data_IF_244688446922
#
_entry.id   IF_244688446922
#
_cell.length_a   1.000
_cell.length_b   1.000
_cell.length_c   1.000
_cell.angle_alpha   90.00
_cell.angle_beta   90.00
_cell.angle_gamma   90.00
#
_symmetry.space_group_name_H-M   'P 1'
#
loop_
_entity.id
_entity.type
_entity.pdbx_description
1 polymer ?
#
# COMPACT_ATOMS: atom_id res chain seq x y z
N UNK A 1 13.64 -20.72 -0.52
CA UNK A 1 13.34 -19.68 -0.24
C UNK A 1 11.35 -19.50 0.87
N UNK A 2 11.22 -17.87 0.78
CA UNK A 2 9.79 -17.88 1.84
C UNK A 2 8.84 -17.82 0.71
N UNK A 3 7.70 -17.96 0.70
CA UNK A 3 7.04 -17.38 -1.00
C UNK A 3 6.14 -16.28 0.23
N UNK A 4 6.50 -15.49 -0.15
CA UNK A 4 5.73 -14.17 0.58
C UNK A 4 4.38 -13.59 -0.24
N UNK A 5 4.30 -14.03 -1.57
CA UNK A 5 3.32 -13.69 -2.24
C UNK A 5 2.30 -14.63 -1.68
N UNK A 6 2.06 -15.76 -1.34
CA UNK A 6 1.61 -16.71 -1.08
C UNK A 6 0.82 -16.60 0.52
N UNK A 7 1.60 -15.93 1.45
CA UNK A 7 1.60 -15.49 2.70
C UNK A 7 0.69 -14.15 2.67
N UNK A 8 0.67 -13.72 1.76
CA UNK A 8 0.17 -11.97 1.70
C UNK A 8 -1.33 -12.63 1.41
N UNK A 9 -1.67 -13.34 0.35
CA UNK A 9 -2.81 -13.97 0.03
C UNK A 9 -3.58 -14.57 1.18
N UNK A 10 -2.86 -15.30 1.99
CA UNK A 10 -3.50 -15.74 3.27
C UNK A 10 -3.64 -14.61 4.37
N UNK A 11 -2.78 -13.54 4.56
CA UNK A 11 -3.16 -12.66 4.97
C UNK A 11 -4.43 -11.86 5.25
N UNK A 12 -4.40 -11.47 3.33
CA UNK A 12 -5.99 -11.16 3.36
C UNK A 12 -6.73 -11.90 3.46
N UNK A 13 -7.07 -12.88 3.81
CA UNK A 13 -8.34 -13.43 3.72
C UNK A 13 -8.32 -13.73 5.83
N UNK A 14 -7.62 -13.34 6.29
CA UNK A 14 -7.15 -13.44 8.00
C UNK A 14 -7.53 -11.48 8.22
N UNK A 15 -7.71 -11.37 7.83
CA UNK A 15 -8.55 -9.57 7.99
C UNK A 15 -7.51 -8.41 7.93
N UNK A 16 -6.08 -8.72 7.24
CA UNK A 16 -4.98 -8.18 6.97
C UNK A 16 -5.26 -7.39 5.84
N UNK A 17 -4.81 -5.74 5.33
CA UNK A 17 -4.88 -4.94 3.83
C UNK A 17 -3.60 -5.18 3.64
N UNK A 18 -2.59 -5.47 4.45
CA UNK A 18 -1.14 -5.73 4.35
C UNK A 18 -0.17 -4.56 3.97
N UNK A 19 -0.73 -3.26 4.42
CA UNK A 19 -0.15 -1.74 4.59
C UNK A 19 -0.15 -1.49 6.47
N UNK A 20 -1.47 -1.00 6.84
CA UNK A 20 -1.32 -0.72 8.06
C UNK A 20 -1.62 -1.82 9.06
N UNK A 21 -2.26 -2.78 8.53
CA UNK A 21 -2.39 -4.06 9.21
C UNK A 21 -2.03 -5.20 8.95
N UNK A 22 -0.92 -5.43 9.60
CA UNK A 22 0.16 -6.78 9.09
C UNK A 22 0.01 -7.57 10.02
N UNK A 23 -0.94 -8.15 10.95
CA UNK A 23 -1.26 -9.23 12.32
C UNK A 23 -0.96 -10.31 11.67
N UNK A 24 -1.81 -10.93 10.99
CA UNK A 24 -2.30 -12.02 10.34
C UNK A 24 -0.36 -12.62 9.22
N UNK A 25 0.04 -11.71 8.67
CA UNK A 25 1.43 -11.42 7.97
C UNK A 25 2.30 -12.12 8.68
N UNK A 26 2.36 -11.17 9.58
CA UNK A 26 3.60 -11.23 10.49
C UNK A 26 3.43 -12.81 11.44
N UNK A 27 2.31 -12.84 11.67
CA UNK A 27 1.92 -14.09 12.47
C UNK A 27 2.34 -15.77 11.44
N UNK A 28 1.65 -15.82 10.35
CA UNK A 28 2.12 -16.45 9.12
C UNK A 28 4.05 -16.55 9.20
N UNK A 29 4.11 -15.32 8.58
CA UNK A 29 5.91 -15.25 7.81
C UNK A 29 6.67 -15.98 9.58
N UNK A 30 6.08 -15.17 10.85
CA UNK A 30 6.82 -15.82 12.52
C UNK A 30 7.20 -17.19 12.24
N UNK A 31 5.49 -17.98 12.17
CA UNK A 31 5.71 -19.44 11.48
C UNK A 31 6.41 -20.12 10.53
N UNK A 32 6.27 -19.22 9.36
CA UNK A 32 7.58 -20.45 8.71
C UNK A 32 8.97 -20.11 8.87
N UNK A 33 9.27 -18.88 9.12
CA UNK A 33 10.85 -18.63 10.02
C UNK A 33 11.24 -19.28 10.95
N UNK A 34 10.43 -19.89 11.87
CA UNK A 34 10.74 -20.50 13.70
C UNK A 34 11.71 -21.83 13.62
N UNK A 35 11.55 -22.14 12.55
CA UNK A 35 12.24 -23.69 12.59
C UNK A 35 13.60 -23.51 12.16
N UNK A 36 13.62 -22.65 11.23
CA UNK A 36 15.27 -22.20 10.37
C UNK A 36 16.04 -21.33 11.17
N UNK A 37 15.03 -20.53 12.51
CA UNK A 37 15.64 -19.52 12.99
C UNK A 37 16.26 -20.88 14.40
N UNK A 38 15.76 -21.34 14.54
CA UNK A 38 15.61 -22.40 15.60
C UNK A 38 17.54 -23.24 15.01
N UNK A 39 17.25 -23.59 13.71
CA UNK A 39 18.75 -24.33 13.51
C UNK A 39 20.04 -23.24 13.00
N UNK A 40 19.41 -22.16 12.75
CA UNK A 40 20.52 -21.14 12.62
C UNK A 40 21.04 -20.57 13.87
N UNK A 41 20.17 -20.44 15.19
CA UNK A 41 21.05 -20.08 16.44
C UNK A 41 21.93 -20.12 17.00
N UNK A 42 22.90 -20.17 17.16
CA UNK A 42 24.47 -20.23 17.61
C UNK A 42 23.94 -20.20 18.91
N UNK A 43 23.16 -19.85 19.64
CA UNK A 43 22.59 -19.63 21.00
C UNK A 43 21.01 -19.84 21.23
N UNK A 44 20.89 -21.35 22.08
CA UNK A 44 18.98 -21.17 22.01
C UNK A 44 18.54 -20.00 22.97
N UNK A 45 19.52 -19.36 23.96
CA UNK A 45 18.97 -18.40 24.58
C UNK A 45 18.67 -17.02 23.77
N UNK A 46 19.51 -16.80 22.72
CA UNK A 46 18.88 -15.59 22.13
C UNK A 46 17.29 -15.92 21.56
N UNK A 47 16.58 -16.79 21.06
CA UNK A 47 15.48 -17.04 20.44
C UNK A 47 14.62 -16.20 20.88
N UNK A 48 14.24 -16.32 22.49
CA UNK A 48 13.17 -15.40 23.19
C UNK A 48 13.53 -13.83 22.50
N UNK A 49 14.33 -13.47 23.11
CA UNK A 49 14.74 -11.71 22.52
C UNK A 49 14.12 -11.87 20.68
N UNK A 50 14.54 -12.49 19.88
CA UNK A 50 14.27 -12.25 18.72
C UNK A 50 12.80 -12.76 18.51
N UNK A 51 11.94 -13.42 18.95
CA UNK A 51 10.56 -13.84 18.88
C UNK A 51 10.06 -12.51 19.78
N UNK A 52 10.22 -11.98 20.96
CA UNK A 52 9.63 -10.72 21.29
C UNK A 52 9.63 -9.71 20.80
N UNK A 53 10.93 -9.69 19.39
CA UNK A 53 11.41 -8.18 18.87
C UNK A 53 10.12 -8.36 17.60
N UNK A 54 9.69 -9.31 16.96
CA UNK A 54 8.80 -9.90 16.26
C UNK A 54 7.82 -9.17 16.61
N UNK A 55 6.90 -9.93 17.82
CA UNK A 55 6.18 -9.50 18.30
C UNK A 55 5.63 -8.35 18.37
N UNK A 56 6.34 -7.54 19.20
CA UNK A 56 5.68 -6.32 19.95
C UNK A 56 5.77 -5.65 18.03
N UNK A 57 6.01 -5.95 17.35
CA UNK A 57 5.69 -4.51 16.34
C UNK A 57 5.07 -5.34 15.10
N UNK A 58 3.76 -5.13 15.18
CA UNK A 58 2.52 -5.32 14.11
C UNK A 58 2.90 -5.26 12.68
N UNK A 59 3.81 -3.97 12.23
CA UNK A 59 4.04 -4.00 11.39
C UNK A 59 5.56 -4.69 10.82
N UNK A 60 5.95 -5.89 11.59
CA UNK A 60 7.09 -6.13 11.21
C UNK A 60 7.07 -6.85 9.36
N UNK A 61 5.97 -7.52 9.23
CA UNK A 61 6.18 -7.83 7.59
C UNK A 61 5.40 -6.95 6.83
N UNK A 62 5.57 -5.81 7.24
CA UNK A 62 5.32 -4.85 6.13
C UNK A 62 6.81 -5.03 5.45
N UNK A 63 8.03 -4.75 6.24
CA UNK A 63 9.27 -4.35 5.14
C UNK A 63 9.03 -5.30 4.13
N UNK A 64 8.62 -6.47 4.11
CA UNK A 64 8.91 -7.75 3.44
C UNK A 64 7.95 -7.39 2.13
N UNK A 65 6.49 -7.14 2.82
CA UNK A 65 5.36 -7.16 1.88
C UNK A 65 5.42 -5.91 0.67
N UNK A 66 6.34 -4.65 1.37
CA UNK A 66 7.05 -3.73 0.27
C UNK A 66 7.73 -4.41 -0.60
N UNK A 67 8.51 -5.40 -0.67
CA UNK A 67 9.81 -5.84 -1.14
C UNK A 67 8.90 -6.69 -1.75
N UNK A 68 8.01 -7.53 -1.47
CA UNK A 68 7.14 -8.63 -2.70
C UNK A 68 6.23 -7.24 -4.24
N UNK A 69 5.58 -6.47 -2.94
CA UNK A 69 4.90 -5.96 -3.78
C UNK A 69 5.77 -5.19 -5.68
N UNK A 70 6.78 -4.34 -4.80
CA UNK A 70 7.64 -3.83 -5.73
C UNK A 70 8.44 -4.87 -6.82
N UNK A 71 8.82 -5.87 -6.12
CA UNK A 71 9.55 -6.88 -6.86
C UNK A 71 8.22 -7.59 -8.15
N UNK A 72 6.74 -7.44 -7.80
CA UNK A 72 5.57 -7.54 -8.44
C UNK A 72 5.18 -6.55 -9.23
N UNK A 73 5.17 -5.42 -8.86
CA UNK A 73 4.59 -3.95 -9.91
C UNK A 73 6.26 -3.91 -10.94
N UNK A 74 7.77 -3.80 -10.61
CA UNK A 74 8.49 -4.10 -11.63
C UNK A 74 8.16 -4.73 -12.99
N UNK A 75 7.72 -5.99 -12.67
CA UNK A 75 7.65 -6.78 -13.25
C UNK A 75 6.93 -6.81 -14.77
N UNK A 76 6.41 -5.69 -14.51
CA UNK A 76 5.15 -4.91 -15.08
C UNK A 76 5.55 -3.51 -15.87
N UNK A 77 6.83 -3.03 -15.94
CA UNK A 77 7.43 -1.88 -15.76
C UNK A 77 7.93 -1.90 -17.15
N UNK A 78 8.14 -0.87 -18.04
CA UNK A 78 8.47 -1.28 -19.04
C UNK A 78 8.01 -1.72 -20.36
N UNK A 79 6.99 -1.65 -20.04
CA UNK A 79 5.84 -2.33 -21.38
C UNK A 79 5.18 -1.24 -22.27
N UNK A 80 5.61 -0.96 -23.68
CA UNK A 80 5.65 -0.07 -24.47
C UNK A 80 4.05 0.36 -24.53
N UNK A 81 3.46 0.99 -24.90
CA UNK A 81 1.99 1.61 -24.85
C UNK A 81 1.45 1.20 -23.76
N UNK A 82 1.69 1.18 -22.47
CA UNK A 82 1.11 0.88 -21.22
C UNK A 82 0.57 2.01 -20.35
N UNK A 83 -0.57 2.25 -20.25
CA UNK A 83 -0.72 3.62 -19.08
C UNK A 83 -1.34 3.02 -17.87
N UNK A 84 -0.05 1.81 -17.53
CA UNK A 84 -0.17 0.90 -16.20
C UNK A 84 0.81 2.33 -14.90
N UNK A 85 0.15 2.46 -14.07
CA UNK A 85 1.09 2.80 -13.00
C UNK A 85 1.43 1.62 -11.84
N UNK A 86 3.10 1.59 -12.09
CA UNK A 86 4.16 0.86 -11.34
C UNK A 86 4.83 1.07 -10.36
N UNK A 87 4.84 2.43 -10.09
CA UNK A 87 5.33 2.96 -8.56
C UNK A 87 4.49 4.15 -8.25
N UNK A 88 4.15 4.33 -6.46
CA UNK A 88 3.45 5.73 -6.29
C UNK A 88 4.80 5.58 -5.44
N UNK A 89 5.07 6.51 -4.63
CA UNK A 89 6.14 6.78 -3.51
C UNK A 89 5.72 8.23 -3.29
N UNK A 90 6.28 8.38 -1.98
CA UNK A 90 5.97 10.35 -1.54
C UNK A 90 7.31 9.95 -0.23
N UNK A 91 8.05 11.25 -0.36
CA UNK A 91 8.98 11.70 0.61
C UNK A 91 8.93 12.70 1.67
N UNK A 92 7.55 12.40 1.87
CA UNK A 92 7.35 14.22 2.94
C UNK A 92 7.46 15.38 2.59
N UNK A 93 7.42 15.33 1.13
CA UNK A 93 7.28 16.85 0.54
C UNK A 93 6.92 16.79 -0.88
N UNK A 94 7.24 16.11 -1.59
CA UNK A 94 6.11 15.58 -2.88
C UNK A 94 6.01 14.18 -3.28
N UNK A 95 5.22 13.48 -3.50
CA UNK A 95 4.29 12.31 -4.05
C UNK A 95 5.03 12.63 -5.81
N UNK A 96 5.41 11.02 -5.73
CA UNK A 96 5.81 10.86 -7.14
C UNK A 96 5.22 9.37 -7.76
N UNK A 97 4.47 9.69 -9.40
CA UNK A 97 4.28 8.15 -10.05
C UNK A 97 5.39 7.81 -11.22
N UNK A 98 5.42 6.70 -11.05
CA UNK A 98 5.85 6.52 -12.62
C UNK A 98 4.55 5.13 -13.43
N UNK A 99 4.85 5.56 -14.81
CA UNK A 99 4.24 4.40 -15.51
C UNK A 99 4.65 3.80 -16.45
N UNK A 100 4.27 2.57 -17.02
CA UNK A 100 4.80 1.40 -17.63
C UNK A 100 5.40 1.69 -18.52
N UNK A 101 4.77 2.24 -19.30
CA UNK A 101 4.96 2.76 -20.93
C UNK A 101 5.75 4.23 -21.15
N UNK A 102 6.48 4.93 -19.99
CA UNK A 102 7.26 6.01 -19.75
C UNK A 102 8.39 5.69 -19.47
N UNK A 103 8.79 4.34 -18.74
CA UNK A 103 9.95 4.23 -18.41
C UNK A 103 10.22 4.64 -16.71
N UNK A 104 11.97 5.23 -17.01
CA UNK A 104 11.85 5.69 -15.77
C UNK A 104 11.86 7.33 -15.32
N UNK A 105 10.62 8.32 -16.14
CA UNK A 105 10.17 9.13 -15.78
C UNK A 105 9.34 9.50 -14.53
N UNK A 106 9.73 10.55 -13.82
CA UNK A 106 8.56 10.55 -12.72
C UNK A 106 7.81 11.66 -13.12
N UNK A 107 6.64 11.68 -12.61
CA UNK A 107 5.80 12.43 -12.60
C UNK A 107 5.74 13.12 -11.20
N UNK A 108 6.04 14.48 -10.54
CA UNK A 108 5.88 14.76 -9.16
C UNK A 108 4.51 15.67 -8.89
N UNK A 109 4.21 16.00 -7.64
CA UNK A 109 3.53 17.10 -7.48
C UNK A 109 3.56 16.83 -5.79
N UNK A 110 3.19 18.20 -5.29
CA UNK A 110 3.12 18.07 -3.07
C UNK A 110 2.41 17.44 -2.80
N UNK A 111 2.52 16.36 -2.20
CA UNK A 111 1.93 15.31 -1.26
C UNK A 111 1.44 15.80 -0.40
N UNK A 112 0.02 15.21 -0.76
CA UNK A 112 -0.86 15.30 0.54
C UNK A 112 -0.57 15.32 2.18
N UNK A 113 -1.21 16.52 2.25
CA UNK A 113 -1.56 17.03 4.38
C UNK A 113 -2.18 15.59 4.43
N UNK A 114 -1.98 14.73 5.55
CA UNK A 114 -3.20 13.74 5.89
C UNK A 114 -4.25 14.02 6.66
N UNK A 115 -5.57 14.25 6.26
CA UNK A 115 -6.54 14.63 7.19
C UNK A 115 -7.03 13.53 8.13
N UNK A 116 -6.64 12.75 8.96
CA UNK A 116 -6.72 11.75 9.46
C UNK A 116 -7.11 11.53 10.90
N UNK A 117 -7.36 9.89 11.60
CA UNK A 117 -7.95 10.09 12.93
C UNK A 117 -6.46 10.24 14.04
N UNK A 118 -6.12 10.99 14.46
CA UNK A 118 -4.85 11.37 15.41
C UNK A 118 -5.10 10.85 16.96
N UNK A 119 -4.10 10.58 17.16
CA UNK A 119 -3.90 9.72 18.74
C UNK A 119 -3.84 11.17 19.74
N UNK A 120 -4.54 10.53 20.92
CA UNK A 120 -4.87 11.32 21.92
C UNK A 120 -3.10 12.18 21.82
N UNK A 121 -3.48 13.64 22.01
CA UNK A 121 -2.44 14.84 22.28
C UNK A 121 -1.67 15.60 21.27
N UNK A 122 -2.21 14.94 20.08
CA UNK A 122 -2.01 15.77 18.89
C UNK A 122 -2.61 16.37 18.11
N UNK A 123 -2.39 17.25 17.19
CA UNK A 123 -3.05 18.13 16.87
C UNK A 123 -2.87 18.02 15.32
N UNK A 124 -3.69 18.68 14.17
CA UNK A 124 -3.45 18.95 12.70
C UNK A 124 -1.92 19.61 12.23
N UNK A 125 -1.28 20.56 13.60
CA UNK A 125 -0.15 21.28 13.29
C UNK A 125 1.02 20.03 13.82
N UNK A 126 0.70 19.36 14.05
CA UNK A 126 2.07 17.95 14.28
C UNK A 126 2.05 17.51 13.13
N UNK A 127 1.20 17.42 11.95
CA UNK A 127 1.60 16.30 10.79
C UNK A 127 2.42 16.94 9.68
N UNK A 128 2.91 15.52 9.14
CA UNK A 128 3.81 15.93 8.26
C UNK A 128 2.85 15.72 6.86
N UNK A 129 3.90 16.15 5.24
CA UNK A 129 3.16 15.90 4.46
C UNK A 129 3.14 13.88 4.19
N UNK A 130 2.73 13.74 3.11
CA UNK A 130 2.45 11.86 3.41
C UNK A 130 3.88 11.41 2.92
N UNK A 131 4.55 10.39 3.23
CA UNK A 131 5.43 9.92 3.74
C UNK A 131 6.19 8.07 3.02
N UNK A 132 6.71 8.22 2.29
CA UNK A 132 6.89 6.44 2.33
C UNK A 132 7.01 5.63 1.10
N UNK A 133 7.51 4.79 0.72
CA UNK A 133 7.32 3.98 -0.20
C UNK A 133 6.06 2.91 -0.25
N UNK A 134 5.47 2.93 1.12
CA UNK A 134 4.43 1.92 1.37
C UNK A 134 3.50 1.93 0.04
N UNK A 135 2.91 2.98 -0.27
CA UNK A 135 2.09 3.53 -1.20
C UNK A 135 2.13 2.16 -2.80
N UNK A 136 3.31 1.54 -2.75
CA UNK A 136 3.61 0.42 -3.83
C UNK A 136 2.83 -0.76 -3.42
N UNK A 137 1.90 -0.53 -2.28
CA UNK A 137 0.85 -1.58 -1.27
C UNK A 137 -0.49 -1.70 -1.92
N UNK A 138 -0.50 -0.11 -2.21
CA UNK A 138 -2.01 0.44 -3.00
C UNK A 138 -1.94 -0.04 -4.69
N UNK A 139 -0.32 0.22 -4.66
CA UNK A 139 0.04 -0.16 -6.25
C UNK A 139 0.21 -1.60 -6.82
N UNK A 140 0.52 -1.93 -6.20
CA UNK A 140 0.38 -3.54 -6.35
C UNK A 140 -1.40 -3.98 -6.09
N UNK A 141 -2.45 -3.34 -6.16
CA UNK A 141 -3.84 -3.40 -5.83
C UNK A 141 -4.08 -3.80 -4.15
N UNK A 142 -3.24 -3.66 -3.08
CA UNK A 142 -3.88 -4.12 -2.06
C UNK A 142 -3.34 -2.88 -0.87
N UNK A 143 -3.41 -3.08 0.78
CA UNK A 143 -3.77 -1.94 1.46
C UNK A 143 -5.42 -0.87 1.22
N UNK A 144 -4.90 0.04 1.22
CA UNK A 144 -6.22 0.80 0.56
C UNK A 144 -7.51 0.70 0.16
N UNK A 145 -6.50 -0.21 -1.05
CA UNK A 145 -7.16 -1.26 -2.49
C UNK A 145 -8.26 -2.15 -1.43
N UNK A 146 -7.65 -2.83 -0.49
CA UNK A 146 -8.35 -4.20 -0.22
C UNK A 146 -8.79 -3.69 0.95
N UNK A 147 -9.56 -2.57 1.17
CA UNK A 147 -9.95 -2.57 3.23
C UNK A 147 -10.99 -3.31 3.17
N UNK A 148 -11.83 -3.80 2.42
CA UNK A 148 -13.01 -4.44 2.61
C UNK A 148 -12.62 -6.02 3.20
N UNK A 149 -11.54 -6.11 2.83
CA UNK A 149 -10.90 -7.52 3.59
C UNK A 149 -10.72 -7.39 4.98
N UNK A 150 -10.12 -5.91 4.96
CA UNK A 150 -9.71 -5.64 7.02
C UNK A 150 -10.98 -5.05 7.76
N UNK A 151 -11.87 -5.27 7.85
CA UNK A 151 -13.10 -4.66 8.40
C UNK A 151 -12.72 -3.71 9.41
N UNK A 152 -11.84 -4.66 10.51
CA UNK A 152 -11.55 -4.43 11.70
C UNK A 152 -10.60 -3.15 12.21
N UNK A 153 -9.73 -2.40 11.19
CA UNK A 153 -8.78 -1.61 10.53
C UNK A 153 -9.43 -0.09 10.86
N UNK A 154 -10.57 -0.23 10.82
CA UNK A 154 -11.26 1.27 10.63
C UNK A 154 -11.60 1.39 12.12
N UNK A 155 -11.44 1.22 13.29
CA UNK A 155 -11.25 1.26 14.91
C UNK A 155 -9.87 2.49 14.93
N UNK A 156 -8.68 1.73 13.74
CA UNK A 156 -7.34 2.68 14.10
C UNK A 156 -7.71 3.80 12.97
N UNK A 157 -8.01 3.88 11.84
CA UNK A 157 -7.77 4.88 10.63
C UNK A 157 -9.11 5.50 10.51
N UNK A 158 -10.37 5.12 11.43
CA UNK A 158 -11.60 6.08 11.40
C UNK A 158 -12.48 4.97 10.07
N UNK A 159 -13.59 5.78 10.40
CA UNK A 159 -14.78 5.56 9.49
C UNK A 159 -15.58 4.07 9.99
N UNK A 160 -16.29 3.51 8.88
CA UNK A 160 -17.02 1.84 8.96
C UNK A 160 -16.39 1.18 8.43
N UNK A 161 -17.12 -0.10 8.54
CA UNK A 161 -16.70 -1.22 7.64
C UNK A 161 -17.25 -1.52 6.27
N UNK A 162 -18.52 -0.54 6.22
CA UNK A 162 -19.19 -0.15 4.84
C UNK A 162 -18.54 1.41 4.21
N UNK A 163 -17.48 1.86 4.87
CA UNK A 163 -16.80 2.88 3.91
C UNK A 163 -15.64 2.41 3.59
N UNK A 164 -15.03 1.24 4.16
CA UNK A 164 -13.93 0.60 3.65
C UNK A 164 -14.25 -0.20 2.75
N UNK A 165 -15.26 -1.21 2.44
CA UNK A 165 -15.75 -1.72 1.07
C UNK A 165 -16.46 -0.37 -0.20
N UNK A 166 -16.93 0.75 0.09
CA UNK A 166 -16.85 1.89 -0.75
C UNK A 166 -15.76 2.12 -1.18
N UNK A 167 -14.31 2.15 -0.61
CA UNK A 167 -13.47 2.35 -1.39
C UNK A 167 -12.89 1.46 -1.88
N UNK A 168 -13.03 0.18 -1.63
CA UNK A 168 -12.59 -1.18 -2.58
C UNK A 168 -13.40 -0.56 -3.81
N UNK A 169 -14.98 -0.83 -3.83
CA UNK A 169 -15.35 -0.42 -4.49
C UNK A 169 -15.22 0.77 -5.93
N UNK A 170 -14.42 1.70 -5.22
CA UNK A 170 -14.68 3.23 -6.26
C UNK A 170 -12.83 2.22 -6.86
N UNK A 171 -11.88 2.04 -6.04
CA UNK A 171 -10.83 1.88 -6.91
C UNK A 171 -10.95 0.85 -8.02
N UNK A 172 -12.11 -0.15 -7.96
CA UNK A 172 -12.17 -1.36 -9.72
C UNK A 172 -12.31 0.12 -10.66
N UNK A 173 -13.18 1.07 -10.61
CA UNK A 173 -13.50 1.94 -11.69
C UNK A 173 -11.96 2.93 -12.44
N UNK A 174 -10.91 2.34 -11.34
CA UNK A 174 -9.56 3.13 -12.19
C UNK A 174 -8.72 2.04 -12.02
N UNK A 175 -8.94 0.89 -12.16
CA UNK A 175 -7.87 -0.38 -12.27
C UNK A 175 -8.36 -1.15 -13.47
N UNK A 176 -6.98 -2.07 -13.96
CA UNK A 176 -7.59 -2.59 -15.02
C UNK A 176 -8.10 -3.94 -15.36
N UNK A 177 -7.78 -4.51 -13.89
CA UNK A 177 -8.55 -5.48 -13.63
C UNK A 177 -8.49 -5.93 -11.97
N UNK A 178 -9.44 -7.27 -12.25
CA UNK A 178 -9.44 -8.18 -10.60
C UNK A 178 -8.07 -9.20 -10.54
N UNK A 179 -7.34 -9.22 -9.52
CA UNK A 179 -6.22 -9.67 -9.03
C UNK A 179 -7.03 -11.04 -8.85
N UNK A 180 -5.63 -12.58 -9.60
CA UNK A 180 -6.05 -13.60 -9.44
C UNK A 180 -5.61 -13.85 -8.28
N UNK A 181 -4.49 -13.64 -7.29
CA UNK A 181 -4.09 -14.31 -6.14
C UNK A 181 -4.89 -13.80 -5.17
N UNK A 182 -5.10 -12.29 -5.06
CA UNK A 182 -5.27 -11.11 -4.13
C UNK A 182 -6.74 -11.32 -4.11
N UNK A 183 -7.82 -11.85 -3.13
CA UNK A 183 -9.33 -12.09 -3.36
C UNK A 183 -9.27 -11.57 -1.89
N UNK A 184 -10.72 -11.62 -2.02
CA UNK A 184 -11.57 -10.25 -0.87
C UNK A 184 -12.54 -11.33 -0.34
N UNK A 185 -12.82 -12.17 0.49
CA UNK A 185 -13.30 -13.20 1.37
C UNK A 185 -15.22 -12.49 1.90
N UNK A 186 -15.11 -11.05 1.45
CA UNK A 186 -16.11 -10.45 2.48
C UNK A 186 -17.09 -10.25 0.69
N UNK A 187 -15.95 -9.84 0.14
CA UNK A 187 -16.58 -9.48 -1.37
C UNK A 187 -16.62 -11.12 -2.49
N UNK A 188 -17.16 -11.70 -1.70
CA UNK A 188 -17.58 -13.16 -2.61
C UNK A 188 -16.08 -13.96 -3.26
N UNK A 189 -14.96 -13.57 -2.80
CA UNK A 189 -13.71 -13.81 -3.20
C UNK A 189 -13.35 -12.96 -4.59
N UNK A 190 -14.14 -12.01 -4.78
CA UNK A 190 -13.68 -10.88 -5.72
C UNK A 190 -12.44 -10.43 -6.17
N UNK A 191 -11.79 -10.60 -6.99
CA UNK A 191 -10.20 -10.30 -7.03
C UNK A 191 -10.06 -8.69 -6.38
N UNK A 192 -8.70 -8.27 -5.88
CA UNK A 192 -8.28 -7.09 -5.75
C UNK A 192 -8.17 -6.31 -6.80
N UNK A 193 -8.52 -5.11 -6.52
CA UNK A 193 -8.85 -3.88 -7.84
C UNK A 193 -6.89 -3.66 -8.28
N UNK A 194 -6.50 -4.03 -9.30
CA UNK A 194 -5.26 -4.35 -9.66
C UNK A 194 -4.70 -3.57 -10.74
N UNK A 195 -3.80 -2.78 -11.35
CA UNK A 195 -3.22 -1.73 -12.39
C UNK A 195 -3.91 -0.78 -11.93
N UNK A 196 -3.72 0.68 -12.03
CA UNK A 196 -4.08 1.65 -11.53
C UNK A 196 -3.79 2.23 -13.06
N UNK A 197 -4.54 2.44 -13.62
CA UNK A 197 -4.96 3.21 -15.36
C UNK A 197 -4.84 4.62 -15.01
N UNK A 198 -3.73 5.36 -15.47
CA UNK A 198 -3.77 6.50 -15.70
C UNK A 198 -5.00 7.26 -15.84
N UNK A 199 -5.16 6.45 -16.91
CA UNK A 199 -6.36 7.42 -18.47
C UNK A 199 -7.54 7.52 -18.05
N UNK A 200 -7.75 6.18 -16.78
CA UNK A 200 -8.96 6.21 -15.76
C UNK A 200 -9.21 6.66 -14.79
N UNK A 201 -7.99 6.99 -14.30
CA UNK A 201 -7.82 7.89 -13.15
C UNK A 201 -7.92 9.31 -13.65
N UNK A 202 -7.64 9.97 -14.48
CA UNK A 202 -8.27 11.42 -15.42
C UNK A 202 -9.89 11.52 -16.00
N UNK A 203 -10.08 10.03 -16.15
CA UNK A 203 -11.52 10.34 -17.37
C UNK A 203 -12.49 10.42 -15.89
N UNK A 204 -12.28 9.51 -14.72
CA UNK A 204 -13.48 9.14 -13.86
C UNK A 204 -13.20 10.58 -12.81
N UNK A 205 -11.93 11.17 -13.02
CA UNK A 205 -11.63 11.65 -11.51
C UNK A 205 -11.16 11.73 -10.14
N UNK A 206 -11.18 10.07 -10.55
CA UNK A 206 -11.16 9.40 -9.38
C UNK A 206 -9.61 8.88 -9.04
N UNK A 207 -9.38 9.45 -7.68
CA UNK A 207 -7.94 9.32 -7.46
C UNK A 207 -7.38 7.92 -6.67
N UNK A 208 -6.51 7.79 -6.07
CA UNK A 208 -5.86 6.31 -5.42
C UNK A 208 -6.10 6.86 -4.00
N UNK A 209 -6.63 5.81 -2.93
CA UNK A 209 -6.35 5.98 -1.78
C UNK A 209 -5.55 4.70 -1.18
N UNK A 210 -4.96 5.61 0.10
CA UNK A 210 -4.16 4.81 0.77
C UNK A 210 -4.57 4.31 1.85
N UNK A 211 -4.29 3.87 2.94
CA UNK A 211 -4.35 3.58 4.04
C UNK A 211 -2.78 3.30 4.64
N UNK A 212 -2.79 5.19 5.37
CA UNK A 212 -1.24 5.61 5.78
C UNK A 212 -1.20 6.18 7.21
N UNK A 213 -0.23 5.78 7.76
CA UNK A 213 0.17 6.13 8.84
C UNK A 213 0.55 7.65 8.67
N UNK A 214 -0.08 8.68 9.52
CA UNK A 214 0.70 10.18 9.70
C UNK A 214 1.44 10.49 10.31
N UNK A 215 3.03 10.90 9.96
CA UNK A 215 3.98 11.28 10.61
C UNK A 215 4.14 12.47 11.40
N UNK A 216 5.05 12.54 12.69
CA UNK A 216 5.35 13.84 13.27
C UNK A 216 6.00 15.10 12.09
N UNK A 217 5.86 16.00 12.01
CA UNK A 217 6.61 16.81 11.29
C UNK A 217 8.32 16.51 12.54
N UNK A 218 8.29 16.84 13.02
CA UNK A 218 9.53 17.43 13.80
C UNK A 218 9.68 15.65 13.99
N UNK A 219 11.72 15.48 13.68
CA UNK A 219 12.12 14.12 13.85
C UNK A 219 12.27 13.65 14.63
N UNK A 220 11.75 12.40 14.97
CA UNK A 220 11.90 11.16 16.00
C UNK A 220 10.73 10.98 16.86
N UNK A 221 9.24 12.08 16.43
CA UNK A 221 8.36 12.26 17.60
C UNK A 221 7.34 10.88 16.80
N UNK A 222 7.46 10.08 15.99
CA UNK A 222 6.80 8.94 15.23
C UNK A 222 5.58 8.95 14.64
N UNK A 223 5.09 8.22 14.60
CA UNK A 223 3.43 8.23 14.58
C UNK A 223 2.17 9.61 15.13
N UNK A 224 1.81 9.97 14.59
CA UNK A 224 0.42 10.90 15.45
C UNK A 224 -0.82 10.43 14.55
N UNK A 225 -0.99 9.66 14.16
CA UNK A 225 -2.33 9.46 13.42
C UNK A 225 -2.65 8.28 12.40
N UNK A 226 -3.74 7.82 12.16
CA UNK A 226 -3.58 6.83 10.90
C UNK A 226 -5.28 7.47 9.84
N UNK A 227 -5.19 6.91 8.89
CA UNK A 227 -6.41 7.30 7.81
C UNK A 227 -6.03 6.99 6.63
N UNK A 228 -7.10 7.76 6.00
CA UNK A 228 -7.64 7.14 4.59
C UNK A 228 -7.24 8.81 3.81
N UNK A 229 -6.06 8.33 3.07
CA UNK A 229 -5.09 10.29 2.10
C UNK A 229 -5.33 9.35 1.09
N UNK A 230 -5.98 10.42 0.13
CA UNK A 230 -6.36 10.15 -1.54
C UNK A 230 -5.46 10.85 -2.16
N UNK A 231 -4.75 10.61 -2.60
CA UNK A 231 -3.47 10.96 -3.85
C UNK A 231 -3.32 12.37 -4.66
N UNK A 232 -2.69 13.24 -4.77
CA UNK A 232 -3.27 14.42 -5.52
C UNK A 232 -3.28 14.39 -6.87
N UNK A 233 -4.12 14.13 -7.38
CA UNK A 233 -4.80 14.12 -9.35
C UNK A 233 -3.42 15.18 -9.84
N UNK A 234 -2.85 15.43 -9.75
CA UNK A 234 -1.65 16.29 -10.33
C UNK A 234 -0.46 15.48 -11.31
N UNK A 235 -0.04 14.73 -10.26
CA UNK A 235 1.02 14.05 -10.88
C UNK A 235 0.32 12.68 -12.42
N UNK A 236 -0.77 12.03 -11.73
CA UNK A 236 -1.32 11.69 -12.59
C UNK A 236 -2.05 11.99 -14.17
N UNK A 237 -2.36 13.67 -13.52
CA UNK A 237 -2.87 14.55 -15.13
C UNK A 237 -1.67 14.66 -15.74
N UNK A 238 -0.14 14.45 -14.92
CA UNK A 238 0.80 15.19 -16.06
C UNK A 238 1.21 13.77 -16.60
N UNK A 239 1.05 12.44 -15.71
CA UNK A 239 1.98 11.42 -16.68
C UNK A 239 0.93 11.18 -17.92
N UNK A 240 -0.58 11.66 -17.75
CA UNK A 240 -1.72 10.93 -18.67
C UNK A 240 -1.37 12.32 -19.70
N UNK A 241 -0.84 13.17 -19.69
CA UNK A 241 -0.32 14.42 -20.70
C UNK A 241 0.91 13.82 -21.74
N UNK A 242 1.82 13.14 -21.29
CA UNK A 242 2.90 12.91 -21.86
C UNK A 242 2.47 11.54 -21.88
N UNK A 243 1.77 10.61 -21.62
CA UNK A 243 1.11 9.19 -22.08
C UNK A 243 0.45 9.53 -23.15
N UNK A 244 -0.63 10.55 -23.81
CA UNK A 244 -1.40 10.94 -25.17
C UNK A 244 -0.11 11.48 -25.96
N UNK A 245 0.69 12.05 -25.22
CA UNK A 245 1.52 13.22 -26.18
C UNK A 245 2.40 12.21 -27.39
N UNK A 246 2.66 11.23 -25.97
CA UNK A 246 3.54 9.89 -26.85
C UNK A 246 3.07 8.45 -27.79
N UNK A 247 1.84 8.44 -27.66
CA UNK A 247 0.84 7.08 -27.85
C UNK A 247 -0.34 7.51 -28.77
N UNK A 248 -0.44 9.19 -28.59
CA UNK A 248 -1.98 9.12 -29.11
C UNK A 248 -2.10 10.43 -29.84
N UNK A 249 -0.92 11.21 -29.90
CA UNK A 249 -0.71 11.87 -30.68
C UNK A 249 0.08 11.80 -32.09
N UNK A 250 -0.80 12.15 -33.52
CA UNK A 250 -0.62 11.47 -34.82
C UNK A 250 1.07 11.58 -35.43
#
# INVERSE_FOLDING_TARGET
>A
GIDLKNIMAQALHMGDEMHNRNKAGTSLFFRAITPFLIEAAPNIGDLPDIFRFIDKNDHFFLNLAMAAAKASTEAAHGVEGSSLVTTMARNGTEMGIRISGLGDQWFTCEAALPDVLLFPGFTKDDVNRDIGDSAIMETLGIGGFALAAAPAIVQFIGGTPEDAAKYTFEMYEITMVENNTYTIPSLNFRGSPTGIDVIKVVETGITPVLDTGAAHREPGKGQVGAGIVRMPAEAFNKAAAAFVDRYLEE
#
